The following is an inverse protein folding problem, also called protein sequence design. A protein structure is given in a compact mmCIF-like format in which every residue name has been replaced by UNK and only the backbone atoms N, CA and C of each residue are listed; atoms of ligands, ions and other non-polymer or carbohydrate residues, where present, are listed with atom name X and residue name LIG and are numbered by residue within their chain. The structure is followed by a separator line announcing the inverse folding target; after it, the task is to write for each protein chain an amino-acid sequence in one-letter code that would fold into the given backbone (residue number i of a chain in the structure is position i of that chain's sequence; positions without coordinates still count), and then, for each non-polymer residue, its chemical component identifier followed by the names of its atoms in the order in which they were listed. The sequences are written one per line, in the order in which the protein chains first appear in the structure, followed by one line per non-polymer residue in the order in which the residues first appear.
data_IF_304543188941
#
_entry.id   IF_304543188941
#
_cell.length_a   1.000
_cell.length_b   1.000
_cell.length_c   1.000
_cell.angle_alpha   90.00
_cell.angle_beta   90.00
_cell.angle_gamma   90.00
#
_symmetry.space_group_name_H-M   'P 1'
#
loop_
_entity.id
_entity.type
_entity.pdbx_description
1 polymer ?
#
# COMPACT_ATOMS: atom_id res chain seq x y z
N UNK A 1 13.75 13.35 15.53
CA UNK A 1 13.81 12.04 15.54
C UNK A 1 13.37 12.20 13.79
N UNK A 2 14.42 11.50 12.85
CA UNK A 2 14.10 11.04 11.71
C UNK A 2 12.96 9.71 11.46
N UNK A 3 11.40 9.87 10.74
CA UNK A 3 10.66 9.49 10.50
C UNK A 3 10.76 8.37 9.27
N UNK A 4 10.30 6.90 9.59
CA UNK A 4 10.76 5.75 8.67
C UNK A 4 9.21 6.03 7.77
N UNK A 5 9.38 5.82 6.77
CA UNK A 5 7.90 5.29 5.73
C UNK A 5 7.93 4.10 5.65
N UNK A 6 6.53 3.56 5.79
CA UNK A 6 6.54 2.20 5.65
C UNK A 6 6.07 1.93 4.46
N UNK A 7 6.61 0.95 3.50
CA UNK A 7 6.53 0.84 2.41
C UNK A 7 5.98 0.02 1.84
N UNK A 8 4.77 -0.65 1.73
CA UNK A 8 3.65 -1.74 1.48
C UNK A 8 3.75 -1.96 -0.27
N UNK A 9 4.49 -3.25 -0.43
CA UNK A 9 3.92 -3.79 -2.46
C UNK A 9 2.78 -4.41 -2.02
N UNK A 10 1.77 -3.94 -2.64
CA UNK A 10 0.50 -4.44 -2.78
C UNK A 10 0.53 -5.80 -3.54
N UNK A 11 1.26 -6.10 -4.58
CA UNK A 11 1.59 -7.05 -5.45
C UNK A 11 2.64 -8.61 -5.32
N UNK A 12 2.93 -7.41 -4.14
CA UNK A 12 4.24 -8.54 -3.69
C UNK A 12 3.58 -9.94 -3.00
N UNK A 13 4.32 -11.48 -3.35
CA UNK A 13 3.75 -12.71 -2.85
C UNK A 13 2.54 -13.34 -1.85
N UNK A 14 3.17 -12.12 -0.97
CA UNK A 14 2.52 -12.41 0.62
C UNK A 14 1.30 -11.72 0.88
N UNK A 15 1.27 -10.95 0.32
CA UNK A 15 0.10 -9.94 0.28
C UNK A 15 -1.22 -10.72 -1.02
N UNK A 16 -0.71 -11.27 -2.14
CA UNK A 16 -2.35 -11.69 -2.90
C UNK A 16 -2.38 -12.94 -2.40
N UNK A 17 -1.00 -13.65 -1.88
CA UNK A 17 -1.78 -14.62 -0.94
C UNK A 17 -2.54 -15.17 0.22
N UNK A 18 -2.29 -14.07 1.12
CA UNK A 18 -2.85 -13.20 1.96
C UNK A 18 -4.33 -12.85 1.57
N UNK A 19 -4.30 -12.37 0.50
CA UNK A 19 -5.82 -11.49 -0.10
C UNK A 19 -6.67 -13.02 -0.78
N UNK A 20 -6.02 -13.87 -1.97
CA UNK A 20 -6.68 -14.76 -2.20
C UNK A 20 -7.15 -15.75 -1.60
N UNK A 21 -6.24 -16.36 -0.52
CA UNK A 21 -6.86 -16.89 0.96
C UNK A 21 -8.25 -15.75 1.87
N UNK A 22 -8.00 -15.62 2.19
CA UNK A 22 -9.35 -14.53 2.23
C UNK A 22 -10.40 -14.38 1.59
N UNK A 23 -10.32 -14.18 0.77
CA UNK A 23 -11.68 -13.89 -0.31
C UNK A 23 -12.07 -14.99 -1.15
N UNK A 24 -11.43 -16.28 -0.87
CA UNK A 24 -11.51 -18.27 -0.88
C UNK A 24 -12.79 -17.87 0.19
N UNK A 25 -11.67 -18.05 1.38
CA UNK A 25 -13.19 -18.17 2.28
C UNK A 25 -14.39 -17.24 2.46
N UNK A 26 -14.15 -16.52 1.97
CA UNK A 26 -15.53 -15.39 1.87
C UNK A 26 -16.62 -16.21 0.71
N UNK A 27 -16.32 -17.13 -0.27
CA UNK A 27 -16.47 -16.92 -1.35
C UNK A 27 -17.35 -18.85 -0.81
N UNK A 28 -16.25 -19.70 0.10
CA UNK A 28 -16.85 -20.70 0.83
C UNK A 28 -17.65 -20.50 2.04
N UNK A 29 -17.78 -19.20 2.71
CA UNK A 29 -18.78 -18.97 3.45
C UNK A 29 -20.33 -18.69 3.42
N UNK A 30 -19.87 -18.03 1.82
CA UNK A 30 -20.98 -17.31 1.31
C UNK A 30 -21.54 -18.80 0.72
N UNK A 31 -21.37 -20.03 0.00
CA UNK A 31 -21.44 -21.19 -0.65
C UNK A 31 -22.24 -21.83 0.17
N UNK A 32 -21.39 -21.99 1.81
CA UNK A 32 -21.97 -22.73 2.82
C UNK A 32 -23.07 -22.02 3.14
N UNK A 33 -23.74 -20.70 2.94
CA UNK A 33 -24.87 -20.28 3.23
C UNK A 33 -26.10 -19.99 2.46
N UNK A 34 -25.46 -20.37 0.98
CA UNK A 34 -26.59 -20.82 -0.13
C UNK A 34 -26.79 -21.81 -0.12
N UNK A 35 -26.37 -23.36 0.62
CA UNK A 35 -26.71 -24.28 0.38
C UNK A 35 -26.97 -24.75 1.31
N UNK A 36 -27.41 -23.59 2.34
CA UNK A 36 -27.54 -25.09 3.64
C UNK A 36 -26.73 -25.44 4.46
N UNK A 37 -25.65 -25.39 4.42
CA UNK A 37 -24.74 -26.07 5.23
C UNK A 37 -24.50 -25.76 6.04
N UNK A 38 -24.05 -26.42 7.25
CA UNK A 38 -24.06 -25.93 9.06
C UNK A 38 -23.47 -24.76 8.94
N UNK A 39 -23.99 -24.14 9.45
CA UNK A 39 -23.82 -22.70 9.80
C UNK A 39 -22.79 -22.27 10.47
N UNK A 40 -22.48 -23.17 11.38
CA UNK A 40 -21.15 -23.41 12.37
C UNK A 40 -20.03 -22.83 11.28
N UNK A 41 -19.80 -23.68 10.31
CA UNK A 41 -18.61 -23.37 9.12
C UNK A 41 -18.49 -22.42 8.31
N UNK A 42 -19.56 -21.83 8.03
CA UNK A 42 -20.12 -20.73 7.43
C UNK A 42 -19.25 -19.06 8.06
N UNK A 43 -19.62 -19.22 9.17
CA UNK A 43 -19.08 -18.41 10.30
C UNK A 43 -17.78 -18.58 10.68
N UNK A 44 -17.27 -19.69 11.21
CA UNK A 44 -15.84 -19.71 11.12
C UNK A 44 -14.80 -19.45 9.97
N UNK A 45 -15.48 -19.73 8.77
CA UNK A 45 -15.08 -19.55 7.01
C UNK A 45 -14.78 -17.87 7.34
N UNK A 46 -15.94 -16.92 7.57
CA UNK A 46 -16.29 -15.56 7.54
C UNK A 46 -15.19 -14.80 8.22
N UNK A 47 -15.15 -15.35 9.48
CA UNK A 47 -14.08 -14.98 10.82
C UNK A 47 -12.73 -15.06 10.27
N UNK A 48 -12.74 -16.01 9.76
CA UNK A 48 -11.07 -15.47 9.35
C UNK A 48 -10.99 -15.05 8.26
N UNK A 49 -11.46 -14.85 7.18
CA UNK A 49 -11.70 -14.05 6.37
C UNK A 49 -11.54 -12.49 6.87
N UNK A 50 -12.17 -12.37 7.27
CA UNK A 50 -12.49 -10.99 8.03
C UNK A 50 -10.98 -10.59 9.00
N UNK A 51 -10.46 -11.76 9.04
CA UNK A 51 -9.09 -11.76 10.42
C UNK A 51 -8.04 -10.97 9.67
N UNK A 52 -7.87 -11.97 8.43
CA UNK A 52 -6.93 -12.00 7.60
C UNK A 52 -7.11 -10.46 6.64
N UNK A 53 -7.81 -9.91 6.56
CA UNK A 53 -8.29 -8.34 5.83
C UNK A 53 -7.74 -7.45 6.94
N UNK A 54 -8.00 -8.15 8.21
CA UNK A 54 -7.76 -7.32 9.41
C UNK A 54 -6.29 -6.82 9.58
N UNK A 55 -5.87 -8.10 9.61
CA UNK A 55 -4.00 -8.55 9.79
C UNK A 55 -3.39 -7.58 8.03
N UNK A 56 -3.93 -7.35 6.90
CA UNK A 56 -3.26 -6.53 6.15
C UNK A 56 -3.66 -5.21 6.06
N UNK A 57 -4.64 -4.83 6.69
CA UNK A 57 -5.34 -3.39 6.72
C UNK A 57 -4.62 -2.58 8.08
N UNK A 58 -3.86 -3.45 9.02
CA UNK A 58 -3.69 -2.92 10.37
C UNK A 58 -2.51 -1.74 10.10
N UNK A 59 -1.36 -2.48 9.46
CA UNK A 59 -0.21 -1.81 9.22
C UNK A 59 -0.70 0.15 8.54
N UNK A 60 -1.85 -0.11 7.85
CA UNK A 60 -1.94 1.20 7.07
C UNK A 60 -2.92 1.64 8.14
N UNK A 61 -3.72 1.44 9.15
CA UNK A 61 -3.72 2.51 9.80
C UNK A 61 -3.51 3.47 11.01
N UNK A 62 -2.51 2.46 11.56
CA UNK A 62 -1.38 2.81 12.78
C UNK A 62 -0.48 3.38 12.51
N UNK A 63 -0.22 3.43 10.99
CA UNK A 63 1.26 4.34 10.48
C UNK A 63 0.46 5.57 10.06
N UNK A 64 1.52 6.68 10.28
CA UNK A 64 1.40 7.98 10.05
C UNK A 64 1.92 8.31 8.97
N UNK A 65 3.13 7.44 8.11
CA UNK A 65 3.65 7.62 6.92
C UNK A 65 3.90 6.38 6.67
N UNK A 66 2.92 6.15 5.40
CA UNK A 66 2.79 5.21 4.85
C UNK A 66 2.65 5.07 2.81
N UNK A 67 3.25 4.22 2.31
CA UNK A 67 3.16 4.48 1.11
C UNK A 67 3.17 2.83 0.80
N UNK A 68 2.02 2.75 0.07
CA UNK A 68 1.30 1.83 -0.54
C UNK A 68 1.48 1.92 -1.91
N UNK A 69 1.74 0.99 -3.02
CA UNK A 69 2.26 0.76 -4.26
C UNK A 69 1.86 -0.53 -4.92
N UNK A 70 1.03 -0.47 -6.43
CA UNK A 70 0.64 -1.21 -6.91
C UNK A 70 1.26 -1.53 -8.13
N UNK A 71 0.66 -2.10 -9.22
CA UNK A 71 1.71 -2.27 -10.44
C UNK A 71 1.86 -0.82 -11.36
N UNK A 72 0.76 -0.29 -11.10
CA UNK A 72 0.46 0.82 -11.78
C UNK A 72 -0.36 2.76 -10.98
N UNK A 73 -0.54 2.41 -9.57
CA UNK A 73 -0.71 3.51 -8.95
C UNK A 73 0.35 3.12 -7.75
N UNK A 74 0.37 4.65 -6.69
CA UNK A 74 0.79 4.69 -5.53
C UNK A 74 -0.16 5.53 -4.71
N UNK A 75 0.00 5.27 -3.41
CA UNK A 75 -1.29 5.65 -2.76
C UNK A 75 0.31 6.12 -1.51
N UNK A 76 0.31 7.44 -0.95
CA UNK A 76 0.73 7.67 0.31
C UNK A 76 -0.11 8.63 1.01
N UNK A 77 0.65 8.17 1.78
CA UNK A 77 -0.09 9.00 3.61
C UNK A 77 0.86 9.19 4.07
N UNK A 78 1.06 10.78 4.67
CA UNK A 78 2.09 11.47 5.23
C UNK A 78 1.63 12.43 6.14
N UNK A 79 2.31 12.39 7.00
CA UNK A 79 1.78 13.12 8.45
C UNK A 79 1.93 14.67 7.49
N UNK A 80 1.06 15.34 8.17
CA UNK A 80 0.90 16.45 7.78
C UNK A 80 -0.30 17.31 6.14
N UNK A 81 0.20 16.03 5.47
CA UNK A 81 -0.20 15.95 4.38
C UNK A 81 -1.75 15.39 4.21
N UNK A 82 -2.58 15.25 2.93
CA UNK A 82 -3.57 14.50 2.54
C UNK A 82 -2.97 13.76 1.95
N UNK A 83 -3.99 12.21 2.18
CA UNK A 83 -3.70 11.14 1.77
C UNK A 83 -3.80 11.51 0.19
N UNK A 84 -2.72 11.11 -0.47
CA UNK A 84 -2.39 11.03 -2.09
C UNK A 84 -2.61 9.71 -2.80
N UNK A 85 -2.75 9.67 -3.85
CA UNK A 85 -3.31 8.53 -4.98
C UNK A 85 -2.83 9.23 -6.58
N UNK A 86 -1.83 8.64 -6.80
CA UNK A 86 -1.67 8.74 -8.36
C UNK A 86 -1.49 7.37 -9.40
N UNK A 87 -1.46 7.55 -10.71
CA UNK A 87 -0.97 6.61 -11.25
C UNK A 87 1.04 6.82 -11.71
N UNK A 88 1.92 5.79 -11.81
CA UNK A 88 2.98 5.96 -12.18
C UNK A 88 3.21 6.64 -13.66
N UNK A 89 2.47 6.75 -14.60
CA UNK A 89 2.16 7.48 -15.62
C UNK A 89 1.95 8.68 -15.63
N UNK A 90 1.23 9.57 -14.44
CA UNK A 90 1.51 10.70 -14.25
C UNK A 90 2.29 11.34 -13.52
N UNK A 91 3.94 10.99 -13.19
CA UNK A 91 4.97 10.87 -12.51
C UNK A 91 5.84 11.76 -13.71
N UNK A 92 6.11 13.22 -13.63
CA UNK A 92 6.81 13.71 -15.02
C UNK A 92 8.18 13.62 -14.04
N UNK A 93 8.17 13.92 -13.03
CA UNK A 93 9.79 13.62 -12.26
C UNK A 93 9.78 13.16 -10.59
N UNK A 94 10.68 12.50 -11.06
CA UNK A 94 11.86 11.93 -9.61
C UNK A 94 13.04 12.16 -9.44
N UNK A 95 13.23 12.82 -8.67
CA UNK A 95 14.81 13.38 -8.05
C UNK A 95 15.48 13.36 -6.67
N UNK A 96 16.22 12.03 -5.85
CA UNK A 96 17.08 12.45 -5.24
C UNK A 96 17.44 13.26 -5.30
N UNK A 97 17.80 14.41 -3.65
CA UNK A 97 18.79 15.27 -4.05
C UNK A 97 19.22 15.60 -2.56
N UNK A 98 20.27 16.08 -1.87
CA UNK A 98 20.86 16.55 -1.01
C UNK A 98 20.00 16.94 0.22
N UNK A 99 18.90 17.81 -0.41
CA UNK A 99 17.53 18.16 0.84
C UNK A 99 16.43 17.29 1.09
N UNK A 100 16.40 15.61 0.80
CA UNK A 100 15.38 15.32 0.27
C UNK A 100 14.81 14.85 -1.66
N UNK A 101 13.83 14.19 -1.29
CA UNK A 101 13.06 13.19 -2.90
C UNK A 101 12.52 14.24 -2.94
N UNK A 102 11.97 14.89 -4.57
CA UNK A 102 11.36 15.50 -4.96
C UNK A 102 10.89 14.17 -5.70
N UNK A 103 8.97 14.05 -6.10
CA UNK A 103 8.56 14.19 -6.90
C UNK A 103 7.15 14.95 -7.19
N UNK A 104 7.46 14.86 -8.59
CA UNK A 104 6.45 15.87 -9.19
C UNK A 104 5.36 14.63 -10.34
N UNK A 105 4.36 15.30 -10.19
CA UNK A 105 3.17 14.39 -10.62
C UNK A 105 2.12 15.34 -11.63
N UNK A 106 2.06 15.29 -12.40
CA UNK A 106 0.94 15.89 -13.45
C UNK A 106 -0.53 16.05 -12.44
N UNK A 107 -0.88 17.34 -12.71
CA UNK A 107 -1.89 17.58 -11.89
C UNK A 107 -2.09 17.72 -10.08
N UNK A 108 -0.73 17.79 -9.56
CA UNK A 108 -0.47 17.58 -8.09
C UNK A 108 0.79 18.63 -7.81
N UNK A 109 0.41 18.80 -6.57
CA UNK A 109 1.54 20.20 -6.18
C UNK A 109 2.80 19.05 -5.68
N UNK A 110 3.78 19.61 -6.15
CA UNK A 110 5.10 18.82 -6.33
C UNK A 110 5.41 18.85 -4.60
N UNK A 111 5.37 17.03 -4.10
CA UNK A 111 6.04 16.17 -3.42
C UNK A 111 6.75 16.48 -2.59
N UNK A 112 7.46 17.16 -1.73
CA UNK A 112 9.27 16.98 -0.84
C UNK A 112 9.18 16.40 0.06
N UNK A 113 9.64 15.27 -0.01
CA UNK A 113 10.23 14.43 0.90
C UNK A 113 11.54 14.80 1.87
N UNK A 114 11.89 16.11 3.03
CA UNK A 114 12.88 16.24 3.52
C UNK A 114 13.99 14.99 4.32
N UNK A 115 15.01 14.86 4.31
CA UNK A 115 15.74 14.48 4.75
C UNK A 115 16.41 14.34 6.02
N UNK A 116 15.14 15.91 6.65
CA UNK A 116 15.18 16.62 8.09
C UNK A 116 14.51 15.63 8.76
N UNK A 117 13.14 15.18 7.78
CA UNK A 117 12.35 14.52 8.38
C UNK A 117 11.80 13.06 8.21
N UNK A 118 12.52 12.51 6.77
CA UNK A 118 12.49 11.26 6.89
C UNK A 118 13.73 10.47 6.88
N UNK A 119 14.25 9.30 6.98
CA UNK A 119 15.06 8.15 7.21
C UNK A 119 15.59 8.34 5.43
N UNK A 120 17.01 8.08 5.41
CA UNK A 120 17.53 8.35 4.00
C UNK A 120 16.92 7.08 3.56
N UNK A 121 17.02 5.95 4.56
CA UNK A 121 17.08 4.45 3.60
C UNK A 121 15.19 4.58 3.17
N UNK A 122 14.19 5.33 4.15
CA UNK A 122 12.98 5.48 3.23
C UNK A 122 12.70 5.96 1.66
N UNK A 123 13.81 7.44 1.80
CA UNK A 123 13.68 7.79 0.63
C UNK A 123 14.44 7.60 -0.32
N UNK A 124 16.01 6.72 -0.58
CA UNK A 124 16.59 5.87 -0.79
C UNK A 124 15.72 4.76 -1.95
N UNK A 125 14.52 4.18 -0.82
CA UNK A 125 13.65 2.59 -1.26
C UNK A 125 12.98 3.90 -2.29
N UNK A 126 11.69 4.54 -2.03
CA UNK A 126 10.75 5.27 -2.16
C UNK A 126 11.61 5.54 -4.02
N UNK A 127 12.77 5.92 -4.00
CA UNK A 127 13.00 6.85 -5.40
C UNK A 127 13.52 5.70 -6.04
N UNK A 128 13.73 4.21 -5.62
CA UNK A 128 14.28 3.26 -6.29
C UNK A 128 12.80 2.73 -6.94
N UNK A 129 11.59 2.84 -5.91
CA UNK A 129 10.76 2.22 -6.37
C UNK A 129 9.79 2.72 -8.16
N UNK A 130 10.40 4.45 -7.10
CA UNK A 130 9.53 5.07 -8.43
C UNK A 130 10.38 5.20 -10.02
N UNK A 131 11.32 5.08 -9.60
CA UNK A 131 12.39 4.84 -11.32
C UNK A 131 12.26 3.86 -11.12
N UNK A 132 12.53 2.58 -11.09
CA UNK A 132 11.99 1.31 -11.64
C UNK A 132 10.20 1.15 -12.51
N UNK A 133 9.42 2.15 -11.38
CA UNK A 133 7.89 1.58 -12.18
C UNK A 133 7.54 2.95 -13.17
N UNK A 134 8.49 4.00 -13.19
CA UNK A 134 8.06 5.16 -13.77
C UNK A 134 8.98 4.46 -15.49
N UNK A 135 10.56 3.37 -15.67
CA UNK A 135 11.08 2.86 -16.51
C UNK A 135 10.40 1.82 -16.83
N UNK A 136 9.28 1.12 -16.52
CA UNK A 136 8.51 0.16 -16.60
C UNK A 136 7.72 0.81 -18.02
N UNK A 137 7.57 1.62 -18.74
CA UNK A 137 6.25 2.19 -19.15
C UNK A 137 6.66 2.55 -20.13
#
# INVERSE_FOLDING_TARGET
MKREIKIKNLNSKKYLSITYAATALFIIAFLCWFLDAPVVYAYIAAGLAITLFAYLSMDSFTTSNAVSYGSKSVTMKLLGHKTIGFLFADVKQVRLQDLGLLIRVEGLEDIKLSRKRYTDQSLEQLHTIFKEKTSLQ
#
